data_IF_265895310498
#
_entry.id   IF_265895310498
#
_cell.length_a   1.000
_cell.length_b   1.000
_cell.length_c   1.000
_cell.angle_alpha   90.00
_cell.angle_beta   90.00
_cell.angle_gamma   90.00
#
_symmetry.space_group_name_H-M   'P 1'
#
loop_
_entity.id
_entity.type
_entity.pdbx_description
1 polymer ?
#
# COMPACT_ATOMS: atom_id res chain seq x y z
N UNK A 1 -7.15 3.25 6.84
CA UNK A 1 -7.90 3.03 5.71
C UNK A 1 -9.22 3.15 6.49
N UNK A 2 -10.53 3.31 5.54
CA UNK A 2 -11.70 4.37 5.67
C UNK A 2 -12.53 2.66 5.68
N UNK A 3 -13.68 3.00 6.56
CA UNK A 3 -14.70 1.97 6.40
C UNK A 3 -15.33 1.50 4.95
N UNK A 4 -15.70 2.15 4.13
CA UNK A 4 -15.88 1.63 2.56
C UNK A 4 -14.51 0.94 2.05
N UNK A 5 -15.06 -0.36 1.72
CA UNK A 5 -14.03 -1.54 0.90
C UNK A 5 -14.17 -1.63 -0.37
N UNK A 6 -13.18 -1.66 -1.18
CA UNK A 6 -13.18 -1.33 -2.36
C UNK A 6 -13.00 -2.86 -3.14
N UNK A 7 -13.59 -3.15 -3.94
CA UNK A 7 -13.13 -4.30 -4.95
C UNK A 7 -11.70 -4.34 -5.64
N UNK A 8 -10.90 -5.22 -6.01
CA UNK A 8 -9.68 -4.97 -6.41
C UNK A 8 -9.35 -6.68 -7.35
N UNK A 9 -8.99 -5.79 -8.59
CA UNK A 9 -8.70 -6.72 -9.79
C UNK A 9 -7.19 -6.68 -9.79
N UNK A 10 -6.68 -8.01 -9.69
CA UNK A 10 -5.06 -8.07 -9.96
C UNK A 10 -4.68 -9.46 -10.66
N UNK A 11 -3.68 -9.15 -11.09
CA UNK A 11 -2.78 -10.12 -12.00
C UNK A 11 -2.97 -11.60 -11.58
N UNK A 12 -2.78 -12.82 -11.68
CA UNK A 12 -3.34 -14.41 -11.12
C UNK A 12 -1.68 -14.68 -10.33
N UNK A 13 -1.28 -13.58 -9.49
CA UNK A 13 -0.09 -14.38 -8.24
C UNK A 13 -0.56 -14.48 -7.00
N UNK A 14 -0.60 -15.42 -6.61
CA UNK A 14 -0.87 -16.03 -5.73
C UNK A 14 -0.14 -15.82 -4.42
N UNK A 15 1.26 -15.76 -4.33
CA UNK A 15 1.81 -14.74 -3.65
C UNK A 15 1.87 -13.32 -2.90
N UNK A 16 1.10 -12.87 -4.18
CA UNK A 16 0.35 -11.18 -3.78
C UNK A 16 -0.82 -11.29 -3.41
N UNK A 17 -1.22 -10.62 -2.40
CA UNK A 17 -2.73 -10.05 -1.97
C UNK A 17 -2.53 -8.64 -1.85
N UNK A 18 -3.62 -7.77 -2.12
CA UNK A 18 -4.13 -6.61 -2.35
C UNK A 18 -5.90 -6.23 -1.74
N UNK A 19 -5.50 -5.65 -1.10
CA UNK A 19 -6.97 -5.08 -0.70
C UNK A 19 -6.94 -3.87 -0.35
N UNK A 20 -8.45 -3.00 -0.98
CA UNK A 20 -8.63 -1.68 -1.02
C UNK A 20 -9.84 -0.94 -0.07
N UNK A 21 -9.50 0.29 0.33
CA UNK A 21 -10.82 1.12 1.05
C UNK A 21 -10.39 2.39 0.84
N UNK A 22 -11.72 2.83 0.93
CA UNK A 22 -11.46 4.56 0.74
C UNK A 22 -10.37 5.25 1.59
N UNK A 23 -9.81 6.37 1.75
CA UNK A 23 -9.01 7.15 2.72
C UNK A 23 -10.12 7.22 4.05
N UNK A 24 -9.02 7.05 5.03
CA UNK A 24 -9.93 7.79 6.29
C UNK A 24 -9.40 9.37 6.25
N UNK A 25 -10.85 9.53 6.52
CA UNK A 25 -11.32 11.51 6.79
C UNK A 25 -10.58 12.41 5.53
N UNK A 26 -10.18 11.33 4.24
CA UNK A 26 -9.36 12.19 3.18
C UNK A 26 -10.14 11.71 1.34
N UNK A 27 -10.39 12.40 0.79
CA UNK A 27 -10.66 11.66 -0.27
C UNK A 27 -9.46 10.32 -0.84
N UNK A 28 -9.95 9.79 -1.77
CA UNK A 28 -8.86 8.91 -2.29
C UNK A 28 -9.07 7.61 -1.50
N UNK A 29 -7.95 6.67 -2.35
CA UNK A 29 -8.22 5.06 -1.59
C UNK A 29 -6.79 4.90 -0.22
N UNK A 30 -7.13 3.92 -0.14
CA UNK A 30 -6.06 3.11 0.68
C UNK A 30 -6.11 1.81 0.36
N UNK A 31 -4.66 2.00 0.46
CA UNK A 31 -3.92 0.04 -0.23
C UNK A 31 -3.13 -0.02 0.59
N UNK A 32 -3.94 -1.96 1.02
CA UNK A 32 -2.83 -2.66 1.65
C UNK A 32 -2.31 -3.73 0.53
N UNK A 33 -0.97 -3.91 0.71
CA UNK A 33 -0.14 -4.63 0.29
C UNK A 33 0.52 -5.97 0.54
N UNK A 34 0.47 -7.33 0.44
CA UNK A 34 1.12 -8.14 1.44
C UNK A 34 1.60 -9.21 0.41
N UNK A 35 3.20 -9.22 0.48
CA UNK A 35 3.63 -10.41 -0.33
C UNK A 35 4.16 -11.28 0.40
N UNK A 36 3.47 -12.53 -0.12
CA UNK A 36 4.17 -13.91 0.88
C UNK A 36 5.43 -14.23 0.27
N UNK A 37 5.84 -13.96 -1.04
CA UNK A 37 6.96 -14.17 -1.77
C UNK A 37 8.00 -14.45 -1.20
N UNK A 38 9.06 -15.49 -0.43
CA UNK A 38 10.56 -15.65 0.02
C UNK A 38 11.44 -14.39 -0.55
N UNK A 39 11.26 -14.34 -1.98
CA UNK A 39 12.59 -13.98 -2.80
C UNK A 39 12.28 -12.56 -3.79
N UNK A 40 11.09 -12.55 -4.02
CA UNK A 40 11.02 -11.81 -5.38
C UNK A 40 9.70 -10.60 -5.02
N UNK A 41 10.40 -9.34 -5.06
CA UNK A 41 9.49 -8.51 -5.14
C UNK A 41 8.61 -8.17 -5.95
N UNK A 42 7.58 -7.06 -5.98
CA UNK A 42 6.67 -7.30 -6.68
C UNK A 42 6.86 -5.50 -7.48
N UNK A 43 6.89 -4.74 -8.71
CA UNK A 43 6.22 -3.62 -8.81
C UNK A 43 5.25 -3.51 -9.48
N UNK A 44 4.19 -3.00 -8.79
CA UNK A 44 2.87 -2.22 -8.98
C UNK A 44 2.29 -1.86 -9.64
N UNK A 45 2.03 -0.93 -10.73
CA UNK A 45 1.22 -0.32 -11.42
C UNK A 45 0.02 -0.43 -11.05
N UNK A 46 -0.89 1.04 -10.87
CA UNK A 46 -2.25 1.04 -10.52
C UNK A 46 -2.77 1.57 -12.17
N UNK A 47 -4.60 0.77 -11.62
CA UNK A 47 -5.48 1.49 -13.36
C UNK A 47 -6.52 1.59 -12.65
N UNK A 48 -7.63 2.68 -13.12
CA UNK A 48 -8.71 2.71 -12.99
C UNK A 48 -9.63 2.00 -13.77
N UNK A 49 -10.81 1.31 -13.14
CA UNK A 49 -11.34 0.61 -14.10
C UNK A 49 -12.75 1.63 -14.40
N UNK A 50 -13.36 1.97 -15.52
CA UNK A 50 -14.37 2.81 -15.60
C UNK A 50 -15.84 1.65 -15.17
N UNK A 51 -16.80 2.51 -14.90
CA UNK A 51 -18.06 1.81 -14.07
C UNK A 51 -18.41 1.22 -15.19
N UNK A 52 -19.16 -0.22 -15.24
CA UNK A 52 -19.44 -0.93 -15.97
C UNK A 52 -18.32 -2.43 -17.15
N UNK A 53 -17.26 -1.75 -17.00
CA UNK A 53 -16.04 -2.59 -17.25
C UNK A 53 -15.66 -3.08 -16.04
N UNK A 54 -15.67 -4.32 -15.57
CA UNK A 54 -15.35 -4.82 -14.56
C UNK A 54 -14.51 -5.90 -15.50
N UNK A 55 -13.21 -5.22 -15.43
CA UNK A 55 -12.03 -6.10 -16.03
C UNK A 55 -11.21 -5.92 -17.20
N UNK A 56 -11.26 -4.59 -17.53
CA UNK A 56 -10.37 -3.67 -18.44
C UNK A 56 -9.85 -2.46 -18.13
N UNK A 57 -8.41 -2.62 -17.73
CA UNK A 57 -8.27 -1.04 -17.09
C UNK A 57 -8.34 -0.15 -18.31
N UNK A 58 -9.01 0.65 -18.61
CA UNK A 58 -8.28 1.65 -19.65
C UNK A 58 -7.27 2.50 -19.57
N UNK A 59 -6.57 3.03 -18.58
CA UNK A 59 -5.63 3.91 -18.73
C UNK A 59 -4.68 3.50 -16.67
N UNK A 60 -3.30 3.63 -17.02
CA UNK A 60 -3.04 3.03 -15.99
C UNK A 60 -2.89 5.14 -15.29
N UNK A 61 -2.81 4.60 -13.80
CA UNK A 61 -3.17 5.94 -13.03
C UNK A 61 -1.87 6.55 -12.63
N UNK A 62 -2.01 8.20 -13.34
CA UNK A 62 -0.80 8.75 -12.75
C UNK A 62 -1.22 10.02 -12.26
N UNK A 63 -0.87 9.57 -11.15
CA UNK A 63 -1.07 10.83 -9.63
C UNK A 63 -0.85 11.80 -10.08
N UNK A 64 -1.45 13.05 -9.37
CA UNK A 64 -0.81 14.28 -9.54
C UNK A 64 0.00 14.55 -7.87
N UNK A 65 -0.65 14.05 -6.98
CA UNK A 65 -0.09 14.12 -5.67
C UNK A 65 1.13 13.12 -5.53
N UNK A 66 1.84 13.44 -4.39
CA UNK A 66 3.06 12.17 -3.93
C UNK A 66 1.82 11.47 -3.02
N UNK A 67 1.94 10.15 -2.97
CA UNK A 67 1.42 9.66 -2.28
C UNK A 67 2.55 8.96 -1.22
N UNK A 68 1.79 8.72 0.32
CA UNK A 68 2.00 8.33 1.20
C UNK A 68 2.03 6.48 1.69
N UNK A 69 3.59 6.07 1.34
CA UNK A 69 3.78 4.78 1.57
C UNK A 69 4.21 4.44 3.07
N UNK A 70 3.92 2.91 3.38
CA UNK A 70 4.49 2.87 5.01
C UNK A 70 4.52 1.41 4.76
N UNK A 71 5.87 1.25 4.17
CA UNK A 71 6.54 -0.08 4.23
C UNK A 71 6.89 -0.66 5.83
N UNK A 72 6.15 -2.25 5.88
CA UNK A 72 6.49 -3.04 7.34
C UNK A 72 7.61 -3.77 6.67
N UNK A 73 8.16 -4.02 7.19
CA UNK A 73 9.65 -5.17 6.98
C UNK A 73 9.85 -5.98 8.89
N UNK A 74 10.22 -7.33 8.63
CA UNK A 74 11.21 -7.78 9.59
C UNK A 74 12.59 -6.72 9.60
N UNK A 75 13.47 -6.81 10.54
CA UNK A 75 14.18 -5.96 10.76
C UNK A 75 15.08 -6.74 9.90
N UNK A 76 16.00 -7.68 10.50
CA UNK A 76 16.58 -8.91 9.60
C UNK A 76 16.25 -9.25 8.49
N UNK A 77 14.91 -9.03 8.19
CA UNK A 77 14.32 -9.66 6.91
C UNK A 77 13.74 -11.04 7.34
N UNK A 78 14.18 -11.81 8.54
CA UNK A 78 13.11 -12.69 9.13
C UNK A 78 11.92 -12.65 9.55
N UNK A 79 10.45 -13.05 8.75
CA UNK A 79 9.46 -12.55 9.28
C UNK A 79 9.06 -13.20 10.40
N UNK A 80 10.05 -14.28 11.70
CA UNK A 80 10.01 -14.46 13.04
C UNK A 80 11.03 -13.11 14.12
N UNK A 81 11.17 -12.68 13.23
CA UNK A 81 11.77 -11.12 14.25
C UNK A 81 10.59 -10.49 14.84
N UNK A 82 11.20 -10.15 16.26
CA UNK A 82 10.09 -9.35 17.40
C UNK A 82 9.88 -8.19 17.20
N UNK A 83 10.87 -7.24 16.33
CA UNK A 83 11.39 -5.92 15.48
C UNK A 83 10.48 -6.11 13.96
N UNK A 84 9.73 -5.04 13.94
CA UNK A 84 9.62 -4.49 12.50
C UNK A 84 9.85 -3.43 12.54
N UNK A 85 10.02 -2.87 10.89
CA UNK A 85 10.32 -1.51 10.90
C UNK A 85 9.52 -1.23 9.79
N UNK A 86 9.07 0.33 10.01
CA UNK A 86 8.43 0.83 9.13
C UNK A 86 9.56 1.90 8.16
N UNK A 87 9.54 1.86 7.17
CA UNK A 87 9.95 2.91 5.74
C UNK A 87 11.46 2.66 6.56
N UNK A 88 11.90 1.63 6.78
CA UNK A 88 13.52 1.32 6.90
C UNK A 88 13.99 1.49 8.73
N UNK A 89 12.89 2.32 9.38
CA UNK A 89 13.37 2.96 10.90
C UNK A 89 12.61 1.73 11.67
N UNK A 90 13.08 0.54 12.58
CA UNK A 90 12.98 0.38 13.59
C UNK A 90 12.01 0.73 14.30
N UNK A 91 10.84 0.08 14.86
CA UNK A 91 9.40 0.28 15.53
C UNK A 91 9.88 -0.47 16.77
N UNK A 92 10.50 0.45 17.78
CA UNK A 92 10.58 0.12 19.26
C UNK A 92 10.05 1.77 19.86
N UNK A 93 9.61 1.22 21.04
CA UNK A 93 9.42 2.16 22.34
C UNK A 93 10.33 2.46 23.01
N UNK A 94 9.99 3.97 22.90
CA UNK A 94 10.95 5.02 23.56
C UNK A 94 10.85 4.65 25.21
N UNK A 95 11.60 5.30 25.92
CA UNK A 95 12.06 4.80 27.20
C UNK A 95 11.04 5.59 28.30
N UNK A 96 9.85 6.35 27.52
CA UNK A 96 8.63 6.94 27.86
C UNK A 96 7.36 5.94 27.87
N UNK A 97 7.30 4.83 26.83
CA UNK A 97 6.48 3.73 26.18
C UNK A 97 5.93 4.59 25.23
N UNK A 98 5.89 5.42 24.72
CA UNK A 98 5.10 6.31 23.59
C UNK A 98 5.28 5.35 22.18
N UNK A 99 4.14 5.61 21.89
CA UNK A 99 3.87 5.12 20.63
C UNK A 99 4.61 5.51 19.39
N UNK A 100 6.17 4.94 19.01
CA UNK A 100 6.72 5.62 17.84
C UNK A 100 5.53 6.43 16.90
N UNK A 101 6.52 7.81 16.10
CA UNK A 101 5.84 7.93 15.21
C UNK A 101 5.81 7.36 14.03
N UNK A 102 4.50 7.24 13.29
CA UNK A 102 4.51 6.48 11.82
C UNK A 102 4.39 7.66 11.05
N UNK A 103 5.78 7.91 10.33
CA UNK A 103 5.56 8.88 9.62
C UNK A 103 5.93 8.16 7.71
N UNK A 104 4.92 8.89 6.94
CA UNK A 104 5.30 8.20 5.48
C UNK A 104 5.85 8.63 5.03
N UNK A 105 6.48 7.84 3.76
CA UNK A 105 7.67 7.88 2.97
C UNK A 105 7.00 8.67 1.64
N UNK A 106 7.05 10.07 0.98
CA UNK A 106 6.51 10.39 0.27
C UNK A 106 7.05 10.11 -1.38
N UNK A 107 6.14 9.56 -1.96
CA UNK A 107 7.11 8.86 -3.10
C UNK A 107 6.02 9.80 -4.40
N UNK A 108 6.43 9.75 -5.78
CA UNK A 108 5.80 10.29 -6.84
C UNK A 108 4.80 8.68 -7.27
N UNK A 109 3.44 9.48 -7.35
CA UNK A 109 2.21 8.65 -7.41
C UNK A 109 2.55 8.13 -9.12
N UNK A 110 3.23 8.63 -9.85
CA UNK A 110 3.68 8.19 -11.47
C UNK A 110 4.51 7.18 -11.01
N UNK A 111 5.05 6.64 -10.09
CA UNK A 111 5.87 5.80 -10.01
C UNK A 111 5.19 4.44 -9.71
N UNK A 112 5.92 3.31 -10.23
CA UNK A 112 5.14 1.83 -9.64
C UNK A 112 5.71 1.95 -8.39
N UNK A 113 4.56 1.16 -7.12
CA UNK A 113 4.36 0.62 -5.95
C UNK A 113 5.36 -0.68 -6.09
N UNK A 114 6.93 -0.49 -4.92
CA UNK A 114 7.59 -1.80 -5.19
C UNK A 114 7.61 -2.07 -3.41
N UNK A 115 7.20 -3.46 -3.87
CA UNK A 115 6.99 -4.12 -2.72
C UNK A 115 7.95 -5.43 -2.33
N UNK A 116 8.29 -5.62 -1.73
CA UNK A 116 9.79 -6.39 -0.99
C UNK A 116 9.51 -7.78 -0.57
N UNK A 117 10.14 -8.60 -0.75
CA UNK A 117 10.17 -9.98 -0.06
C UNK A 117 9.22 -9.76 1.49
N UNK A 118 8.37 -11.23 1.33
CA UNK A 118 7.99 -11.32 2.68
C UNK A 118 7.31 -10.29 3.85
N UNK A 119 6.83 -9.01 2.90
CA UNK A 119 6.79 -7.64 3.52
C UNK A 119 5.02 -6.88 2.90
N UNK A 120 4.92 -5.79 3.92
CA UNK A 120 3.46 -5.37 3.83
C UNK A 120 3.88 -3.96 3.66
N UNK A 121 3.07 -3.52 2.34
CA UNK A 121 2.71 -1.93 2.40
C UNK A 121 1.41 -1.24 2.55
N UNK A 122 1.20 -0.40 3.37
CA UNK A 122 0.47 0.42 3.45
C UNK A 122 0.49 1.51 2.49
N UNK A 123 -0.47 2.02 1.65
CA UNK A 123 -0.53 3.13 0.41
C UNK A 123 -1.51 4.11 0.26
N UNK A 124 -0.98 5.02 0.65
CA UNK A 124 -2.59 6.19 0.82
C UNK A 124 -1.76 7.05 -0.61
N UNK A 125 -3.45 7.04 -1.26
CA UNK A 125 -3.38 7.57 -2.59
C UNK A 125 -4.55 8.72 -2.52
N UNK A 126 -4.57 10.49 -2.61
CA UNK A 126 -5.10 10.86 -2.25
C UNK A 126 -6.16 11.35 -3.30
N UNK A 127 -5.43 11.88 -4.46
CA UNK A 127 -6.23 12.35 -6.43
C UNK A 127 -6.32 10.94 -6.50
N UNK A 128 -6.60 9.95 -6.03
CA UNK A 128 -7.21 8.94 -6.33
C UNK A 128 -8.78 8.51 -6.93
N UNK A 129 -9.47 8.92 -8.10
CA UNK A 129 -11.15 9.04 -8.51
C UNK A 129 -11.32 7.44 -8.14
N UNK A 130 -12.11 7.02 -7.06
CA UNK A 130 -12.85 6.23 -7.15
C UNK A 130 -14.24 6.46 -7.00
N UNK A 131 -15.52 6.36 -7.54
CA UNK A 131 -17.06 7.17 -7.43
C UNK A 131 -17.27 6.77 -5.90
N UNK A 132 -16.72 5.40 -5.23
CA UNK A 132 -17.78 4.89 -4.36
C UNK A 132 -16.90 5.78 -3.09
N UNK A 133 -16.21 6.94 -2.80
CA UNK A 133 -14.97 7.18 -2.37
C UNK A 133 -15.01 8.73 -1.75
N UNK A 134 -15.81 9.27 -2.68
CA UNK A 134 -17.17 10.79 -2.60
C UNK A 134 -18.01 10.88 -1.96
#
# INVERSE_FOLDING_TARGET
>A
MGSTVLAVTKESDPNLRVYAHCAKKKPGVSLIFINLSKDRSFNITLSNAKPGDAGKPNYEFVGKQNREEYHLRALTGDIKDDIVCLNDVPMVQTDSEDIPAMDPKLVDASTPISIAAQSIAYVTIRDFEAPACV
#
